data_IF_217261438448
#
_entry.id   IF_217261438448
#
_cell.length_a   1.000
_cell.length_b   1.000
_cell.length_c   1.000
_cell.angle_alpha   90.00
_cell.angle_beta   90.00
_cell.angle_gamma   90.00
#
_symmetry.space_group_name_H-M   'P 1'
#
loop_
_entity.id
_entity.type
_entity.pdbx_description
1 polymer ?
#
# COMPACT_ATOMS: atom_id res chain seq x y z
N UNK A 1 13.93 41.92 -39.67
CA UNK A 1 15.21 41.93 -40.04
C UNK A 1 15.69 40.41 -39.90
N UNK A 2 15.65 39.81 -40.86
CA UNK A 2 16.09 38.16 -40.99
C UNK A 2 17.31 38.31 -41.07
N UNK A 3 18.04 37.61 -39.76
CA UNK A 3 19.72 37.83 -39.65
C UNK A 3 19.82 36.38 -40.52
N UNK A 4 21.02 36.99 -41.69
CA UNK A 4 21.79 35.87 -42.23
C UNK A 4 22.55 34.76 -41.49
N UNK A 5 22.42 33.37 -42.10
CA UNK A 5 22.76 32.18 -40.93
C UNK A 5 24.02 32.07 -41.89
N UNK A 6 25.30 31.88 -41.50
CA UNK A 6 25.91 31.21 -42.64
C UNK A 6 26.59 29.66 -43.02
N UNK A 7 26.68 29.10 -43.73
CA UNK A 7 26.54 27.24 -43.99
C UNK A 7 28.06 26.80 -43.88
N UNK A 8 28.86 27.67 -43.34
CA UNK A 8 30.25 26.90 -42.66
C UNK A 8 29.95 27.36 -41.47
N UNK A 9 29.35 27.15 -39.87
CA UNK A 9 29.35 27.22 -38.60
C UNK A 9 28.99 26.50 -38.57
N UNK A 10 29.87 25.27 -37.82
CA UNK A 10 29.31 23.96 -37.54
C UNK A 10 28.96 24.85 -35.76
N UNK A 11 27.31 24.57 -35.87
CA UNK A 11 26.73 25.37 -34.74
C UNK A 11 27.49 24.43 -33.12
N UNK A 12 28.42 24.92 -32.81
CA UNK A 12 28.96 24.65 -31.72
C UNK A 12 28.57 25.07 -30.08
N UNK A 13 26.96 24.90 -30.34
CA UNK A 13 25.60 25.22 -29.58
C UNK A 13 25.00 23.50 -29.31
N UNK A 14 25.95 22.47 -29.19
CA UNK A 14 24.71 21.06 -28.65
C UNK A 14 25.33 22.24 -26.74
N UNK A 15 24.30 23.05 -26.76
CA UNK A 15 23.73 22.85 -25.07
C UNK A 15 23.76 21.63 -24.70
N UNK A 16 25.01 21.29 -23.74
CA UNK A 16 25.21 20.21 -22.73
C UNK A 16 23.64 20.52 -21.89
N UNK A 17 23.06 19.75 -22.22
CA UNK A 17 21.46 19.21 -21.11
C UNK A 17 22.59 19.23 -19.96
N UNK A 18 22.62 20.07 -18.78
CA UNK A 18 22.88 19.06 -17.42
C UNK A 18 21.81 18.56 -17.18
N UNK A 19 22.21 17.40 -17.11
CA UNK A 19 21.43 16.32 -16.20
C UNK A 19 20.94 16.68 -15.01
N UNK A 20 19.99 17.24 -14.53
CA UNK A 20 19.98 17.29 -12.89
C UNK A 20 19.68 15.79 -12.20
N UNK A 21 21.06 15.53 -11.65
CA UNK A 21 21.29 14.45 -10.61
C UNK A 21 20.72 14.48 -9.30
N UNK A 22 20.51 15.56 -9.01
CA UNK A 22 19.55 15.68 -7.56
C UNK A 22 18.87 14.89 -6.65
N UNK A 23 17.97 14.72 -7.55
CA UNK A 23 16.45 13.97 -7.49
C UNK A 23 16.87 12.15 -7.20
N UNK A 24 18.23 12.12 -8.25
CA UNK A 24 18.74 10.71 -8.24
C UNK A 24 19.24 10.68 -7.06
N UNK A 25 20.46 11.12 -6.69
CA UNK A 25 21.10 11.52 -5.43
C UNK A 25 19.92 11.58 -4.14
N UNK A 26 18.95 12.57 -4.31
CA UNK A 26 17.68 12.14 -2.83
C UNK A 26 17.20 10.93 -2.86
N UNK A 27 16.94 10.06 -4.16
CA UNK A 27 16.22 8.99 -3.90
C UNK A 27 17.31 7.61 -3.30
N UNK A 28 18.69 7.56 -3.54
CA UNK A 28 19.22 7.21 -3.38
C UNK A 28 19.77 6.93 -1.88
N UNK A 29 19.45 8.15 -1.29
CA UNK A 29 19.72 8.63 0.01
C UNK A 29 18.48 8.37 1.08
N UNK A 30 17.51 8.58 0.74
CA UNK A 30 16.21 7.37 0.95
C UNK A 30 16.12 6.49 0.70
N UNK A 31 16.60 5.47 -0.28
CA UNK A 31 16.65 4.27 -0.60
C UNK A 31 17.76 3.56 0.68
N UNK A 32 19.26 4.32 1.48
CA UNK A 32 19.62 3.86 2.47
C UNK A 32 18.99 3.91 3.71
N UNK A 33 18.11 5.31 3.82
CA UNK A 33 17.02 5.11 4.99
C UNK A 33 16.55 4.01 5.26
N UNK A 34 15.74 3.81 4.15
CA UNK A 34 15.11 2.77 4.02
C UNK A 34 15.17 1.42 4.53
N UNK A 35 16.71 0.77 3.75
CA UNK A 35 17.07 -0.44 4.14
C UNK A 35 17.60 -0.35 5.33
N UNK A 36 18.09 1.03 6.27
CA UNK A 36 17.86 0.82 7.29
C UNK A 36 16.91 0.46 8.11
N UNK A 37 15.98 1.12 7.69
CA UNK A 37 14.39 1.11 8.54
C UNK A 37 14.23 -0.53 8.63
N UNK A 38 14.30 -0.53 7.11
CA UNK A 38 13.63 -2.39 7.31
C UNK A 38 14.77 -3.37 8.14
N UNK A 39 16.46 -3.11 8.00
CA UNK A 39 17.06 -3.93 8.61
C UNK A 39 16.53 -4.00 10.49
N UNK A 40 16.23 -2.87 11.00
CA UNK A 40 16.00 -2.83 12.33
C UNK A 40 14.60 -3.27 12.70
N UNK A 41 14.07 -3.31 11.52
CA UNK A 41 12.17 -4.24 11.84
C UNK A 41 12.28 -5.56 11.72
N UNK A 42 13.50 -5.96 10.59
CA UNK A 42 13.65 -7.28 10.55
C UNK A 42 14.35 -7.74 11.32
N UNK A 43 15.15 -7.09 12.58
CA UNK A 43 15.71 -7.82 14.12
C UNK A 43 14.49 -7.85 14.94
N UNK A 44 13.51 -7.65 15.17
CA UNK A 44 12.19 -8.07 15.55
C UNK A 44 12.10 -6.77 16.91
N UNK A 45 11.53 -7.17 18.09
CA UNK A 45 10.96 -6.59 18.91
C UNK A 45 11.91 -5.78 19.99
N UNK A 46 12.99 -6.52 20.01
CA UNK A 46 14.16 -5.50 20.57
C UNK A 46 14.66 -4.53 19.49
N UNK A 47 14.53 -4.37 19.04
CA UNK A 47 15.04 -3.18 17.72
C UNK A 47 13.64 -2.25 17.35
N UNK A 48 12.36 -2.39 17.76
CA UNK A 48 10.99 -1.59 17.33
C UNK A 48 11.94 -0.14 17.56
N UNK A 49 12.39 0.31 18.28
CA UNK A 49 12.53 1.84 18.68
C UNK A 49 13.80 2.21 17.77
N UNK A 50 14.50 1.46 17.45
CA UNK A 50 15.69 2.28 16.49
C UNK A 50 14.74 1.52 14.56
N UNK A 51 13.90 1.05 14.88
CA UNK A 51 13.46 1.08 13.62
C UNK A 51 12.16 2.51 13.71
N UNK A 52 11.83 2.52 14.92
CA UNK A 52 10.88 3.64 14.62
C UNK A 52 11.34 4.93 14.26
N UNK A 53 12.47 5.33 14.63
CA UNK A 53 13.24 6.24 14.59
C UNK A 53 13.95 6.59 13.40
N UNK A 54 14.36 5.28 12.63
CA UNK A 54 15.07 5.44 11.29
C UNK A 54 13.53 5.42 10.27
N UNK A 55 12.81 4.98 10.25
CA UNK A 55 11.51 5.11 9.68
C UNK A 55 10.92 6.49 9.92
N UNK A 56 10.91 7.13 11.22
CA UNK A 56 10.70 9.01 11.18
C UNK A 56 11.88 9.33 10.11
N UNK A 57 13.27 8.89 10.02
CA UNK A 57 14.27 9.99 9.42
C UNK A 57 14.00 9.36 8.00
N UNK A 58 13.72 8.52 7.69
CA UNK A 58 13.15 7.64 6.13
C UNK A 58 12.02 9.09 5.68
N UNK A 59 10.58 9.15 6.47
CA UNK A 59 9.66 10.22 6.28
C UNK A 59 10.58 11.49 5.92
N UNK A 60 11.30 11.89 6.61
CA UNK A 60 11.59 13.77 6.53
C UNK A 60 12.90 13.28 5.26
N UNK A 61 12.94 12.82 4.57
CA UNK A 61 13.98 12.41 3.55
C UNK A 61 13.17 13.75 2.46
N UNK A 62 13.56 13.94 1.67
CA UNK A 62 13.20 15.06 0.47
C UNK A 62 12.32 14.42 -0.26
N UNK A 63 12.77 13.14 -0.71
CA UNK A 63 11.57 12.80 -1.32
C UNK A 63 10.18 12.14 -1.14
N UNK A 64 9.60 12.62 0.29
CA UNK A 64 8.29 12.88 0.61
C UNK A 64 7.83 13.77 0.89
N UNK A 65 8.53 15.12 0.30
CA UNK A 65 8.42 16.67 0.14
C UNK A 65 8.33 16.63 -1.70
N UNK A 66 8.38 15.81 -2.77
CA UNK A 66 8.08 16.32 -3.96
C UNK A 66 6.09 16.05 -4.38
N UNK A 67 5.89 17.03 -5.11
CA UNK A 67 4.55 17.13 -5.47
C UNK A 67 4.40 15.38 -6.13
N UNK A 68 5.32 14.69 -6.06
CA UNK A 68 4.74 13.19 -7.17
C UNK A 68 4.82 12.10 -6.12
N UNK A 69 5.51 12.63 -4.82
CA UNK A 69 5.32 12.24 -3.24
C UNK A 69 3.38 11.91 -2.87
N UNK A 70 2.68 13.18 -2.74
CA UNK A 70 1.33 13.37 -2.59
C UNK A 70 0.18 12.57 -3.25
N UNK A 71 -0.67 11.85 -2.27
CA UNK A 71 -1.84 11.08 -2.96
C UNK A 71 -2.30 11.96 -4.34
N UNK A 72 -2.64 10.95 -5.05
CA UNK A 72 -3.67 11.57 -6.13
C UNK A 72 -4.12 12.04 -6.46
N UNK A 73 -5.39 12.04 -5.40
CA UNK A 73 -6.51 12.79 -4.81
C UNK A 73 -6.19 14.11 -4.81
N UNK A 74 -5.24 14.19 -3.71
CA UNK A 74 -4.51 15.98 -3.04
C UNK A 74 -4.06 16.57 -4.05
N UNK A 75 -3.02 15.77 -5.17
CA UNK A 75 -2.50 16.48 -5.94
C UNK A 75 -3.69 16.90 -7.18
N UNK A 76 -4.80 16.07 -7.29
CA UNK A 76 -5.99 16.51 -8.46
C UNK A 76 -6.16 17.82 -7.91
N UNK A 77 -6.96 18.26 -6.41
CA UNK A 77 -7.51 19.03 -5.57
C UNK A 77 -6.75 20.28 -5.17
N UNK A 78 -5.20 20.44 -5.34
CA UNK A 78 -3.74 21.51 -5.32
C UNK A 78 -3.51 22.13 -7.04
N UNK A 79 -4.42 21.00 -8.38
CA UNK A 79 -3.48 21.62 -9.31
C UNK A 79 -4.62 21.46 -10.12
N UNK A 80 -5.56 20.66 -10.14
CA UNK A 80 -6.52 20.41 -10.60
C UNK A 80 -6.09 18.90 -11.44
N UNK A 81 -6.91 18.37 -12.47
CA UNK A 81 -7.02 16.96 -13.21
C UNK A 81 -5.77 17.60 -14.33
N UNK A 82 -4.80 16.40 -14.12
CA UNK A 82 -3.80 16.42 -15.33
C UNK A 82 -4.42 16.26 -16.48
N UNK A 83 -4.61 17.60 -17.36
CA UNK A 83 -5.07 17.28 -18.94
C UNK A 83 -4.00 16.48 -19.42
N UNK A 84 -4.46 15.66 -20.97
CA UNK A 84 -3.45 15.16 -21.97
C UNK A 84 -2.19 15.92 -22.08
N UNK A 85 -2.49 17.07 -21.79
CA UNK A 85 -1.20 17.73 -22.52
C UNK A 85 0.35 17.99 -21.88
N UNK A 86 -0.01 17.90 -20.05
CA UNK A 86 0.21 18.01 -18.94
C UNK A 86 1.06 16.70 -18.69
N UNK A 87 0.22 15.26 -19.34
CA UNK A 87 0.81 14.08 -19.24
C UNK A 87 2.31 13.66 -19.65
N UNK A 88 2.62 14.40 -21.08
CA UNK A 88 3.55 14.52 -21.75
C UNK A 88 5.03 15.01 -21.07
N UNK A 89 4.87 15.83 -19.74
CA UNK A 89 5.91 16.38 -19.14
C UNK A 89 6.69 15.42 -18.18
N UNK A 90 5.23 14.22 -17.85
CA UNK A 90 5.80 13.35 -16.56
C UNK A 90 6.01 12.06 -17.65
N UNK A 91 6.34 11.74 -18.34
CA UNK A 91 6.74 10.55 -19.35
C UNK A 91 8.09 10.36 -19.90
N UNK A 92 8.64 11.67 -19.77
CA UNK A 92 9.97 11.85 -20.27
C UNK A 92 11.40 11.17 -18.80
N UNK A 93 10.66 10.79 -17.85
CA UNK A 93 11.74 9.77 -16.86
C UNK A 93 11.31 8.44 -17.40
N UNK A 94 12.34 8.08 -18.28
CA UNK A 94 12.96 6.55 -18.60
C UNK A 94 11.99 5.22 -18.53
N UNK A 95 11.55 4.92 -19.30
CA UNK A 95 10.47 3.62 -19.46
C UNK A 95 12.30 2.78 -19.72
N UNK A 96 12.71 2.09 -18.62
CA UNK A 96 13.46 0.91 -18.28
C UNK A 96 13.06 -0.20 -18.23
N UNK A 97 12.56 -1.04 -19.29
CA UNK A 97 12.67 -2.61 -19.53
C UNK A 97 12.02 -3.44 -18.18
N UNK A 98 11.39 -3.67 -18.38
CA UNK A 98 10.32 -5.21 -17.24
C UNK A 98 11.35 -6.30 -17.17
N UNK A 99 11.96 -6.41 -15.68
CA UNK A 99 12.89 -7.68 -15.56
C UNK A 99 12.67 -7.87 -14.33
N UNK A 100 12.40 -9.33 -14.18
CA UNK A 100 11.83 -10.10 -13.41
C UNK A 100 11.75 -10.13 -11.91
N UNK A 101 10.85 -10.16 -11.11
CA UNK A 101 10.85 -9.95 -9.58
C UNK A 101 11.68 -11.47 -9.22
N UNK A 102 12.64 -11.32 -8.57
CA UNK A 102 13.35 -11.83 -7.21
C UNK A 102 14.75 -11.71 -7.21
N UNK A 103 15.27 -11.35 -5.80
CA UNK A 103 16.42 -11.32 -5.17
C UNK A 103 17.27 -10.24 -5.35
N UNK A 104 16.86 -9.15 -4.26
CA UNK A 104 18.35 -8.01 -3.61
C UNK A 104 19.35 -7.97 -5.01
N UNK A 105 19.01 -7.08 -5.70
CA UNK A 105 19.97 -6.21 -7.19
C UNK A 105 19.28 -4.61 -6.71
N UNK A 106 19.73 -4.33 -6.41
CA UNK A 106 20.24 -2.95 -6.08
C UNK A 106 20.43 -1.75 -7.73
N UNK A 107 18.86 -2.25 -8.80
CA UNK A 107 18.25 -1.55 -9.73
C UNK A 107 18.29 -0.27 -9.26
N UNK A 108 18.23 0.94 -10.16
CA UNK A 108 17.72 2.38 -9.51
C UNK A 108 16.20 2.03 -8.86
N UNK A 109 15.96 1.97 -7.48
CA UNK A 109 14.33 1.77 -6.74
C UNK A 109 13.93 3.86 -7.63
N UNK A 110 12.45 3.45 -8.82
CA UNK A 110 12.10 4.31 -9.17
C UNK A 110 11.73 5.18 -7.67
N UNK A 111 11.01 6.32 -7.54
CA UNK A 111 10.83 7.23 -6.88
C UNK A 111 9.09 6.40 -6.30
N UNK A 112 8.41 5.98 -7.03
CA UNK A 112 7.08 5.40 -7.09
C UNK A 112 7.25 4.33 -6.27
N UNK A 113 7.92 3.45 -6.47
CA UNK A 113 8.84 2.16 -5.60
C UNK A 113 8.81 2.32 -4.41
N UNK A 114 10.04 3.60 -4.34
CA UNK A 114 10.03 3.62 -2.77
C UNK A 114 9.24 4.47 -1.84
N UNK A 115 8.47 5.05 -2.31
CA UNK A 115 7.35 5.42 -1.74
C UNK A 115 6.17 4.68 -1.43
N UNK A 116 5.65 3.86 -2.41
CA UNK A 116 5.01 2.96 -2.09
C UNK A 116 5.65 1.93 -0.80
N UNK A 117 6.51 1.06 -0.90
CA UNK A 117 7.45 0.28 0.15
C UNK A 117 7.60 1.01 1.20
N UNK A 118 8.12 1.97 1.45
CA UNK A 118 8.44 2.87 2.46
C UNK A 118 7.42 3.09 3.81
N UNK A 119 5.68 3.12 3.06
CA UNK A 119 4.59 3.50 3.62
C UNK A 119 3.94 2.01 3.89
N UNK A 120 3.66 0.82 2.67
CA UNK A 120 3.58 -0.59 3.11
C UNK A 120 4.45 -0.95 4.38
N UNK A 121 5.69 -0.87 4.40
CA UNK A 121 6.32 -1.36 5.29
C UNK A 121 6.47 -0.89 6.72
N UNK A 122 6.20 0.39 6.63
CA UNK A 122 5.74 1.41 7.57
C UNK A 122 4.83 1.18 8.70
N UNK A 123 3.37 0.92 7.81
CA UNK A 123 2.21 0.33 8.65
C UNK A 123 2.36 -0.92 8.85
N UNK A 124 3.28 -2.07 8.46
CA UNK A 124 3.40 -3.06 8.79
C UNK A 124 3.71 -3.06 10.21
N UNK A 125 4.81 -2.69 10.23
CA UNK A 125 6.10 -2.28 11.36
C UNK A 125 5.14 -1.93 12.49
N UNK A 126 4.35 -0.16 12.37
CA UNK A 126 3.26 0.06 13.05
C UNK A 126 2.43 -1.04 13.96
N UNK A 127 1.86 -1.91 13.33
CA UNK A 127 0.86 -2.92 14.01
C UNK A 127 1.53 -4.02 14.19
N UNK A 128 3.05 -4.86 13.83
CA UNK A 128 4.15 -5.28 14.44
C UNK A 128 4.15 -5.15 15.32
N UNK A 129 4.74 -3.59 15.75
CA UNK A 129 4.94 -2.68 17.31
C UNK A 129 3.74 -2.68 18.01
N UNK A 130 2.87 -2.38 17.45
CA UNK A 130 1.45 -2.46 18.23
C UNK A 130 1.38 -4.15 19.18
N UNK A 131 1.43 -4.99 18.08
CA UNK A 131 1.22 -6.60 18.97
C UNK A 131 2.74 -6.70 19.67
N UNK A 132 3.77 -6.25 19.47
CA UNK A 132 4.71 -6.56 20.45
C UNK A 132 4.51 -5.79 21.98
N UNK A 133 3.96 -4.74 22.24
CA UNK A 133 3.31 -4.26 23.24
C UNK A 133 2.40 -5.00 23.98
N UNK A 134 1.41 -5.04 22.93
CA UNK A 134 0.28 -5.95 23.57
C UNK A 134 0.86 -7.22 24.52
N UNK A 135 1.75 -7.99 24.38
CA UNK A 135 2.37 -8.79 25.34
C UNK A 135 3.23 -8.29 26.15
N UNK A 136 3.31 -7.18 26.36
CA UNK A 136 4.05 -6.25 27.60
C UNK A 136 3.99 -5.22 28.12
N UNK A 137 2.91 -4.46 27.59
CA UNK A 137 2.06 -3.04 28.33
C UNK A 137 0.67 -3.34 28.33
N UNK A 138 -0.44 -2.67 29.31
CA UNK A 138 -1.99 -2.67 28.99
C UNK A 138 -2.30 -1.64 27.93
N UNK A 139 -2.56 -2.05 26.35
CA UNK A 139 -2.70 -1.23 25.61
C UNK A 139 -4.25 -0.96 25.91
N UNK A 140 -4.44 0.42 25.60
CA UNK A 140 -5.90 0.62 25.32
C UNK A 140 -6.31 0.61 24.06
N UNK A 141 -7.86 0.48 23.61
CA UNK A 141 -8.88 0.68 23.12
C UNK A 141 -8.44 1.93 21.97
N UNK A 142 -8.15 2.75 22.59
CA UNK A 142 -7.92 4.19 21.91
C UNK A 142 -6.54 3.96 21.08
N UNK A 143 -5.57 3.10 21.85
CA UNK A 143 -4.76 3.45 21.27
C UNK A 143 -4.17 2.39 19.93
N UNK A 144 -5.47 1.10 20.03
CA UNK A 144 -5.32 0.26 18.67
C UNK A 144 -6.37 1.09 17.74
N UNK A 145 -6.91 1.74 17.94
CA UNK A 145 -7.60 2.94 17.46
C UNK A 145 -6.74 3.74 16.42
N UNK A 146 -5.82 4.36 17.84
CA UNK A 146 -5.13 5.57 16.58
C UNK A 146 -3.26 4.69 15.90
N UNK A 147 -3.27 3.47 16.20
CA UNK A 147 -2.33 2.80 15.68
C UNK A 147 -3.08 2.57 14.59
N UNK A 148 -4.10 1.68 14.11
CA UNK A 148 -4.51 1.30 13.41
C UNK A 148 -4.81 2.61 12.07
N UNK A 149 -5.73 3.46 12.59
CA UNK A 149 -5.76 5.00 11.58
C UNK A 149 -4.67 4.93 11.13
N UNK A 150 -3.60 5.33 11.86
CA UNK A 150 -2.27 5.27 11.14
C UNK A 150 -1.29 4.61 9.84
N UNK A 151 -1.84 2.95 10.26
CA UNK A 151 -1.22 2.22 9.52
C UNK A 151 -2.47 2.29 8.19
N UNK A 152 -4.04 2.20 8.73
CA UNK A 152 -4.60 2.46 7.14
C UNK A 152 -4.68 4.30 6.64
N UNK A 153 -4.04 4.93 6.81
CA UNK A 153 -3.60 6.02 6.18
C UNK A 153 -2.25 5.40 5.40
N UNK A 154 -1.25 5.00 5.58
CA UNK A 154 0.21 4.33 4.88
C UNK A 154 -0.59 3.23 3.98
N UNK A 155 -0.83 2.45 4.11
CA UNK A 155 -1.30 1.61 3.45
C UNK A 155 -2.51 1.97 2.47
N UNK A 156 -2.96 3.17 2.21
CA UNK A 156 -3.67 3.88 1.42
C UNK A 156 -2.23 5.21 0.67
N UNK A 157 -1.72 5.09 0.86
CA UNK A 157 -0.45 5.99 0.57
C UNK A 157 0.04 4.97 -0.45
N UNK A 158 0.46 3.67 0.33
CA UNK A 158 1.55 2.48 -0.94
C UNK A 158 0.17 2.05 -1.86
N UNK A 159 -0.98 2.15 -1.70
CA UNK A 159 -1.88 1.64 -2.69
C UNK A 159 -1.99 2.55 -4.39
N UNK A 160 -1.69 4.18 -3.48
CA UNK A 160 -1.81 5.18 -4.75
C UNK A 160 -0.47 4.95 -5.43
N UNK A 161 -0.11 4.39 -4.76
CA UNK A 161 1.67 4.05 -5.91
C UNK A 161 1.77 2.98 -6.16
N UNK A 162 0.86 2.17 -5.88
CA UNK A 162 1.04 0.83 -6.50
C UNK A 162 -0.88 -0.17 -6.17
N UNK A 163 -1.47 -0.20 -7.26
CA UNK A 163 -2.52 -0.91 -6.85
C UNK A 163 -2.53 -2.29 -7.39
N UNK A 164 -1.73 -2.86 -7.63
CA UNK A 164 -1.46 -4.13 -7.95
C UNK A 164 -1.32 -4.98 -7.21
N UNK A 165 -0.92 -4.55 -6.07
CA UNK A 165 -0.69 -5.61 -4.79
C UNK A 165 -1.70 -5.94 -3.93
N UNK A 166 -1.98 -7.11 -4.30
CA UNK A 166 -3.50 -7.98 -3.82
C UNK A 166 -2.93 -7.63 -2.36
N UNK A 167 -1.82 -8.07 -1.47
CA UNK A 167 -1.73 -8.65 -0.15
C UNK A 167 -1.42 -7.20 0.58
N UNK A 168 -1.58 -6.27 -0.01
CA UNK A 168 -1.96 -4.57 0.59
C UNK A 168 -3.41 -4.74 0.39
N UNK A 169 -4.36 -4.71 0.11
CA UNK A 169 -5.36 -4.68 -0.23
C UNK A 169 -5.70 -5.22 0.62
N UNK A 170 -5.90 -6.74 1.31
CA UNK A 170 -6.21 -7.48 1.93
C UNK A 170 -5.86 -7.13 3.41
N UNK A 171 -4.48 -6.63 3.58
CA UNK A 171 -4.34 -5.82 4.89
C UNK A 171 -5.15 -5.13 5.31
N UNK A 172 -4.87 -3.96 4.02
CA UNK A 172 -5.90 -2.77 4.47
C UNK A 172 -7.16 -2.90 4.29
N UNK A 173 -8.16 -3.91 4.53
CA UNK A 173 -9.44 -4.68 4.53
C UNK A 173 -9.45 -4.73 5.74
N UNK A 174 -8.35 -6.06 6.31
CA UNK A 174 -8.46 -6.15 7.50
C UNK A 174 -7.80 -4.99 9.07
N UNK A 175 -7.52 -4.00 8.86
CA UNK A 175 -7.51 -2.71 8.84
C UNK A 175 -8.60 -2.00 9.12
N UNK A 176 -9.40 -2.11 8.24
CA UNK A 176 -10.75 -1.34 7.97
C UNK A 176 -11.89 -1.99 8.87
N UNK A 177 -11.34 -3.37 8.88
CA UNK A 177 -12.32 -3.75 9.82
C UNK A 177 -11.66 -4.01 11.55
N UNK A 178 -10.73 -3.62 11.51
CA UNK A 178 -9.63 -3.34 13.25
C UNK A 178 -10.63 -1.80 13.20
N UNK A 179 -10.86 -0.86 12.73
CA UNK A 179 -11.85 0.34 12.54
C UNK A 179 -12.81 -0.05 12.98
N UNK A 180 -13.47 -1.08 12.40
CA UNK A 180 -15.19 -1.51 12.50
C UNK A 180 -15.78 -0.79 10.98
N UNK A 181 -14.98 -0.51 10.07
CA UNK A 181 -15.23 0.49 8.96
C UNK A 181 -15.75 -0.74 7.68
N UNK A 182 -16.93 -1.41 7.81
CA UNK A 182 -17.44 -2.34 7.19
C UNK A 182 -17.09 -2.15 4.92
N UNK A 183 -17.30 -0.78 4.90
CA UNK A 183 -16.95 -0.17 3.97
C UNK A 183 -15.98 -0.31 3.22
N UNK A 184 -14.52 0.01 4.01
CA UNK A 184 -13.56 0.05 4.07
C UNK A 184 -12.90 -1.15 3.60
N UNK A 185 -13.81 -2.18 4.35
CA UNK A 185 -13.28 -3.97 4.55
C UNK A 185 -13.73 -4.19 3.18
N UNK A 186 -14.74 -4.06 2.94
CA UNK A 186 -15.75 -4.28 1.63
C UNK A 186 -14.57 -3.84 0.35
N UNK A 187 -14.67 -3.07 0.28
CA UNK A 187 -14.30 -1.96 -0.72
C UNK A 187 -12.66 -2.75 -1.52
N UNK A 188 -11.91 -3.08 -0.11
CA UNK A 188 -11.01 -3.59 -0.65
C UNK A 188 -10.45 -5.12 -0.91
N UNK A 189 -11.94 -5.90 0.03
CA UNK A 189 -11.57 -7.27 -0.49
C UNK A 189 -12.63 -7.31 -1.85
N UNK A 190 -13.26 -6.28 -2.68
CA UNK A 190 -14.25 -6.00 -3.96
C UNK A 190 -12.88 -6.29 -4.92
N UNK A 191 -12.06 -4.32 -4.45
CA UNK A 191 -10.71 -4.65 -5.25
C UNK A 191 -9.85 -5.57 -5.57
N UNK A 192 -9.46 -6.69 -5.06
CA UNK A 192 -8.74 -7.97 -4.78
C UNK A 192 -9.49 -8.78 -6.19
N UNK A 193 -10.81 -8.68 -5.99
CA UNK A 193 -11.50 -9.54 -6.75
C UNK A 193 -11.71 -9.14 -8.52
N UNK A 194 -12.03 -7.57 -8.33
CA UNK A 194 -11.82 -6.61 -9.34
C UNK A 194 -10.92 -7.31 -11.23
N UNK A 195 -9.66 -7.82 -10.81
CA UNK A 195 -8.50 -8.18 -11.92
C UNK A 195 -9.02 -9.40 -12.88
N UNK A 196 -9.98 -10.56 -12.28
CA UNK A 196 -10.03 -11.30 -13.01
C UNK A 196 -11.51 -11.42 -13.97
N UNK A 197 -11.77 -10.50 -13.84
CA UNK A 197 -13.23 -10.71 -14.71
C UNK A 197 -12.87 -9.68 -16.63
N UNK A 198 -12.02 -10.04 -17.18
CA UNK A 198 -11.14 -9.50 -17.95
C UNK A 198 -11.82 -11.12 -19.34
N UNK A 199 -12.90 -11.43 -19.31
CA UNK A 199 -13.49 -12.62 -20.05
C UNK A 199 -13.50 -13.90 -19.79
N UNK A 200 -13.82 -15.07 -20.49
CA UNK A 200 -14.16 -16.11 -20.97
C UNK A 200 -13.07 -17.06 -19.78
N UNK A 201 -11.50 -16.91 -19.66
CA UNK A 201 -10.87 -17.03 -19.04
C UNK A 201 -10.78 -16.99 -17.77
N UNK A 202 -11.40 -16.00 -17.40
CA UNK A 202 -11.05 -15.38 -15.46
C UNK A 202 -11.97 -16.48 -15.21
N UNK A 203 -13.41 -16.58 -16.23
CA UNK A 203 -14.22 -17.87 -15.73
C UNK A 203 -13.81 -19.13 -15.22
N UNK A 204 -12.85 -19.47 -16.24
CA UNK A 204 -11.61 -20.77 -16.06
C UNK A 204 -10.79 -20.58 -15.19
N UNK A 205 -9.91 -19.68 -15.00
CA UNK A 205 -8.99 -19.55 -13.76
C UNK A 205 -9.18 -20.01 -12.35
N UNK A 206 -8.35 -20.78 -12.11
CA UNK A 206 -8.23 -20.87 -10.07
C UNK A 206 -8.04 -19.84 -9.52
N UNK A 207 -8.54 -19.44 -8.95
CA UNK A 207 -8.49 -18.02 -8.31
C UNK A 207 -7.31 -18.21 -7.26
N UNK A 208 -6.24 -17.26 -7.36
CA UNK A 208 -4.86 -17.43 -6.14
C UNK A 208 -5.43 -17.82 -4.72
N UNK A 209 -4.52 -17.71 -4.00
CA UNK A 209 -4.39 -17.79 -2.83
C UNK A 209 -5.34 -16.54 -1.52
N UNK A 210 -4.41 -15.56 -2.31
CA UNK A 210 -5.34 -14.17 -1.95
C UNK A 210 -6.64 -13.86 -2.51
N UNK A 211 -6.93 -14.22 -3.92
CA UNK A 211 -8.67 -14.03 -4.04
C UNK A 211 -9.39 -15.00 -3.55
N UNK A 212 -8.93 -16.04 -3.42
CA UNK A 212 -9.83 -17.53 -2.97
C UNK A 212 -9.82 -16.56 -1.16
N UNK A 213 -8.93 -16.39 -0.20
CA UNK A 213 -9.22 -16.23 0.60
C UNK A 213 -10.32 -14.88 0.66
N UNK A 214 -10.05 -13.58 -0.19
CA UNK A 214 -10.68 -12.57 -0.25
C UNK A 214 -11.87 -12.58 -0.35
N UNK A 215 -12.13 -13.74 -1.23
CA UNK A 215 -13.42 -13.93 -1.44
C UNK A 215 -14.67 -14.94 -0.29
N UNK A 216 -13.50 -15.54 0.13
CA UNK A 216 -14.29 -16.18 1.91
C UNK A 216 -14.92 -14.86 2.51
N UNK A 217 -13.83 -14.13 2.60
CA UNK A 217 -13.95 -13.09 3.78
C UNK A 217 -15.24 -11.81 3.11
N UNK A 218 -14.85 -11.80 1.81
CA UNK A 218 -16.07 -10.54 1.70
C UNK A 218 -17.23 -11.54 1.76
N UNK A 219 -17.41 -12.52 1.38
CA UNK A 219 -18.77 -13.53 1.85
C UNK A 219 -19.47 -13.44 3.22
N UNK A 220 -18.64 -13.75 3.90
CA UNK A 220 -18.39 -13.39 5.88
C UNK A 220 -19.09 -12.11 6.28
N UNK A 221 -18.57 -10.59 5.18
CA UNK A 221 -18.87 -9.67 5.41
C UNK A 221 -20.02 -9.31 5.10
N UNK A 222 -20.33 -9.71 4.16
CA UNK A 222 -21.30 -9.41 3.01
C UNK A 222 -23.19 -10.00 3.73
N UNK A 223 -23.05 -11.20 4.38
CA UNK A 223 -23.64 -11.83 4.96
C UNK A 223 -23.87 -10.96 6.52
N UNK A 224 -23.17 -10.49 6.92
CA UNK A 224 -23.11 -9.90 8.67
C UNK A 224 -23.38 -8.33 8.14
N UNK A 225 -23.66 -7.91 6.80
CA UNK A 225 -24.26 -6.80 6.62
C UNK A 225 -25.78 -7.05 6.26
N UNK A 226 -25.90 -8.39 5.76
CA UNK A 226 -27.44 -8.87 5.57
C UNK A 226 -27.95 -8.03 4.03
N UNK A 227 -26.79 -8.58 3.02
CA UNK A 227 -26.35 -7.91 1.90
C UNK A 227 -27.44 -8.99 0.22
N UNK A 228 -28.13 -9.40 1.11
CA UNK A 228 -28.38 -10.40 -0.33
C UNK A 228 -28.12 -9.99 -1.87
N UNK A 229 -28.17 -8.59 -2.07
CA UNK A 229 -27.78 -8.28 -3.59
C UNK A 229 -26.61 -8.27 -3.92
N UNK A 230 -25.31 -7.96 -3.21
CA UNK A 230 -23.99 -8.67 -3.51
C UNK A 230 -23.86 -10.08 -3.66
N UNK A 231 -24.63 -11.22 -2.60
CA UNK A 231 -24.33 -12.46 -2.43
C UNK A 231 -24.98 -13.24 -3.85
N UNK A 232 -25.89 -12.13 -4.66
CA UNK A 232 -26.37 -12.77 -6.26
C UNK A 232 -25.46 -12.62 -7.11
N UNK A 233 -24.34 -11.62 -7.12
CA UNK A 233 -23.42 -10.91 -7.97
C UNK A 233 -22.34 -12.02 -7.87
N UNK A 234 -21.68 -11.94 -9.42
CA UNK A 234 -20.39 -12.23 -9.29
C UNK A 234 -19.12 -11.30 -8.67
N UNK A 235 -18.04 -11.54 -7.89
CA UNK A 235 -17.48 -12.88 -7.95
C UNK A 235 -18.21 -14.35 -6.92
N UNK A 236 -19.08 -13.09 -6.17
CA UNK A 236 -20.20 -14.36 -4.68
C UNK A 236 -20.61 -15.08 -4.87
N UNK A 237 -21.72 -15.26 -6.31
CA UNK A 237 -22.36 -16.11 -6.71
C UNK A 237 -21.83 -17.08 -7.47
N UNK A 238 -20.92 -16.99 -7.85
CA UNK A 238 -20.31 -17.82 -9.11
C UNK A 238 -18.92 -19.49 -7.94
N UNK A 239 -20.31 -20.32 -8.17
CA UNK A 239 -18.63 -20.97 -8.16
C UNK A 239 -19.34 -22.01 -6.84
N UNK A 240 -19.08 -23.11 -6.28
CA UNK A 240 -18.67 -24.18 -5.15
C UNK A 240 -18.17 -23.24 -4.08
N UNK A 241 -18.53 -22.72 -2.76
CA UNK A 241 -18.16 -22.47 -1.68
C UNK A 241 -16.88 -23.47 -1.57
N UNK A 242 -15.34 -22.69 -1.28
CA UNK A 242 -14.08 -23.30 -1.09
C UNK A 242 -14.13 -23.03 0.37
N UNK A 243 -14.42 -23.67 1.32
CA UNK A 243 -13.77 -23.25 2.53
C UNK A 243 -13.06 -23.71 3.43
N UNK A 244 -11.87 -22.47 3.14
CA UNK A 244 -10.86 -23.10 3.90
C UNK A 244 -10.54 -23.53 5.19
N UNK A 245 -9.74 -24.34 5.73
CA UNK A 245 -9.58 -24.88 6.67
C UNK A 245 -9.60 -24.22 7.95
N UNK A 246 -9.99 -24.15 9.44
CA UNK A 246 -10.44 -23.04 9.90
C UNK A 246 -9.02 -23.34 10.70
N UNK A 247 -7.63 -23.81 10.21
CA UNK A 247 -6.38 -23.45 10.95
C UNK A 247 -5.50 -22.47 9.96
N UNK A 248 -5.99 -22.98 8.69
CA UNK A 248 -5.44 -22.09 7.45
C UNK A 248 -6.04 -20.33 7.67
N UNK A 249 -7.48 -20.30 7.73
CA UNK A 249 -7.78 -18.91 8.14
C UNK A 249 -7.14 -18.26 9.38
N UNK A 250 -6.55 -19.02 10.51
CA UNK A 250 -6.20 -18.59 11.55
C UNK A 250 -4.56 -18.26 11.18
N UNK A 251 -3.86 -18.76 10.47
CA UNK A 251 -2.55 -18.58 10.22
C UNK A 251 -2.06 -17.44 9.11
N UNK A 252 -3.58 -17.02 7.92
CA UNK A 252 -3.40 -16.06 6.75
C UNK A 252 -4.30 -14.68 7.90
N UNK A 253 -4.48 -15.30 9.05
CA UNK A 253 -4.82 -14.03 9.58
C UNK A 253 -3.80 -12.80 10.23
N UNK A 254 -3.46 -11.45 9.42
CA UNK A 254 -2.31 -11.10 9.63
C UNK A 254 -1.90 -10.27 11.15
N UNK A 255 -3.52 -10.06 11.32
CA UNK A 255 -3.46 -9.32 13.05
C UNK A 255 -4.73 -9.57 13.89
N UNK A 256 -4.35 -11.31 13.76
CA UNK A 256 -5.32 -11.54 14.72
C UNK A 256 -5.37 -11.36 16.55
N UNK A 257 -4.33 -11.32 16.33
CA UNK A 257 -3.79 -10.87 17.80
C UNK A 257 -4.24 -8.96 18.82
N UNK A 258 -3.95 -8.44 17.33
CA UNK A 258 -4.77 -7.17 17.79
C UNK A 258 -6.29 -7.06 18.19
N UNK A 259 -6.93 -7.92 16.98
CA UNK A 259 -8.24 -7.84 16.45
C UNK A 259 -8.78 -9.07 17.88
N UNK A 260 -7.94 -10.04 18.51
CA UNK A 260 -8.65 -10.58 19.42
C UNK A 260 -8.40 -9.37 21.28
N UNK A 261 -7.77 -9.20 21.12
CA UNK A 261 -7.44 -7.62 22.05
C UNK A 261 -8.82 -6.77 22.48
N UNK A 262 -8.75 -6.17 20.65
CA UNK A 262 -9.68 -4.85 20.95
C UNK A 262 -11.05 -6.14 20.91
N UNK A 263 -11.48 -6.74 20.78
CA UNK A 263 -12.89 -7.33 20.97
C UNK A 263 -12.87 -8.15 22.73
N UNK A 264 -11.84 -8.15 23.49
CA UNK A 264 -11.70 -8.48 24.86
C UNK A 264 -12.01 -7.23 25.89
N UNK A 265 -11.36 -6.12 24.90
CA UNK A 265 -11.30 -4.52 25.52
C UNK A 265 -12.92 -4.07 25.53
N UNK A 266 -13.27 -4.35 24.34
CA UNK A 266 -15.07 -4.17 24.11
C UNK A 266 -15.59 -4.54 24.81
N UNK A 267 -15.58 -6.20 25.06
CA UNK A 267 -16.24 -6.82 25.99
C UNK A 267 -16.66 -6.14 27.78
N UNK A 268 -15.01 -6.05 27.76
CA UNK A 268 -14.62 -5.64 29.43
C UNK A 268 -15.11 -4.16 29.63
N UNK A 269 -15.19 -3.09 28.91
CA UNK A 269 -15.82 -2.11 28.90
C UNK A 269 -17.25 -1.60 28.45
N UNK A 270 -18.27 -2.40 28.32
CA UNK A 270 -19.55 -2.92 27.97
C UNK A 270 -19.76 -1.81 27.18
N UNK A 271 -18.85 -1.44 25.87
CA UNK A 271 -19.21 -0.42 25.26
C UNK A 271 -20.12 -1.43 23.84
N UNK A 272 -20.68 -0.76 23.20
CA UNK A 272 -21.49 -1.53 22.16
C UNK A 272 -20.42 -1.04 20.87
N UNK A 273 -20.57 -2.14 20.59
CA UNK A 273 -19.34 -2.38 18.92
C UNK A 273 -19.90 -1.04 18.20
N UNK A 274 -18.93 -0.14 18.12
CA UNK A 274 -19.64 1.28 17.59
C UNK A 274 -20.44 0.93 16.34
N UNK A 275 -21.82 0.88 16.27
CA UNK A 275 -22.54 0.93 15.18
C UNK A 275 -22.16 1.60 13.77
#
# INVERSE_FOLDING_TARGET
MSGFKALNIESDDESDIEIDDTKELQIEDALKLYQTALRYHAEGPASFDRAAEAYHELFDSEIFKYPESQAELQRIELYGALTDEDQSWHDEVETGTTVAKSSFDSGPSTLPQILHLSHKNYAQFRLEYLTARLHTVNVTLQQIVADASVALSHFVQALDKDDTDLDLWRRTAAVGGMLNSKRIARFCLEAVLEGDDEGLNGVLSLPGLEEGLAGEQLRDLVAELDDHLSMLQGPLSTGKRRVLSKMLKQRLNIFQDITQREKQLVAEEGLPRWT
#
